data_IF_290947621749
#
_entry.id   IF_290947621749
#
_cell.length_a   1.000
_cell.length_b   1.000
_cell.length_c   1.000
_cell.angle_alpha   90.00
_cell.angle_beta   90.00
_cell.angle_gamma   90.00
#
_symmetry.space_group_name_H-M   'P 1'
#
loop_
_entity.id
_entity.type
_entity.pdbx_description
1 polymer ?
#
# COMPACT_ATOMS: atom_id res chain seq x y z
N UNK A 1 -6.21 -25.56 -8.89
CA UNK A 1 -5.59 -24.40 -10.00
C UNK A 1 -3.58 -24.53 -9.26
N UNK A 2 -3.19 -24.10 -10.15
CA UNK A 2 -1.82 -24.04 -10.00
C UNK A 2 -1.71 -22.52 -9.97
N UNK A 3 -0.91 -22.21 -8.70
CA UNK A 3 -1.08 -20.80 -8.17
C UNK A 3 0.57 -20.45 -8.14
N UNK A 4 1.00 -19.42 -8.57
CA UNK A 4 2.45 -18.50 -8.40
C UNK A 4 1.59 -17.34 -7.26
N UNK A 5 2.51 -17.14 -5.96
CA UNK A 5 2.72 -16.52 -5.04
C UNK A 5 3.54 -15.47 -5.28
N UNK A 6 3.65 -14.36 -5.61
CA UNK A 6 4.91 -13.16 -5.59
C UNK A 6 5.36 -12.88 -4.49
N UNK A 7 6.08 -12.39 -3.90
CA UNK A 7 7.02 -12.12 -2.30
C UNK A 7 7.51 -12.96 -1.49
N UNK A 8 8.19 -12.25 -0.36
CA UNK A 8 8.87 -13.44 0.66
C UNK A 8 8.56 -12.95 1.66
N UNK A 9 7.95 -12.26 2.17
CA UNK A 9 7.85 -10.91 3.51
C UNK A 9 6.78 -11.85 4.43
N UNK A 10 6.84 -11.78 5.09
CA UNK A 10 5.49 -12.32 6.43
C UNK A 10 3.97 -12.42 5.99
N UNK A 11 3.16 -11.20 5.11
CA UNK A 11 2.70 -11.39 4.46
C UNK A 11 2.55 -12.55 3.54
N UNK A 12 3.31 -12.47 2.68
CA UNK A 12 2.88 -13.40 1.66
C UNK A 12 3.48 -14.94 2.23
N UNK A 13 3.75 -15.15 3.22
CA UNK A 13 4.02 -16.18 4.43
C UNK A 13 2.59 -16.80 5.03
N UNK A 14 2.10 -15.61 5.01
CA UNK A 14 0.74 -15.61 6.07
C UNK A 14 -0.57 -16.28 4.87
N UNK A 15 -0.01 -15.67 3.61
CA UNK A 15 -1.10 -16.15 2.10
C UNK A 15 -0.64 -17.21 2.09
N UNK A 16 1.14 -17.52 2.24
CA UNK A 16 1.03 -18.93 1.11
C UNK A 16 0.00 -19.96 2.12
N UNK A 17 0.82 -20.20 3.78
CA UNK A 17 -0.22 -20.38 4.87
C UNK A 17 -1.78 -21.04 4.18
N UNK A 18 -2.24 -19.93 3.83
CA UNK A 18 -3.75 -19.78 3.62
C UNK A 18 -4.00 -19.88 2.41
N UNK A 19 -3.65 -19.91 1.49
CA UNK A 19 -3.33 -20.35 -0.25
C UNK A 19 -3.56 -22.17 -0.12
N UNK A 20 -2.60 -22.46 1.01
CA UNK A 20 -1.91 -24.19 0.88
C UNK A 20 -3.44 -24.38 1.55
N UNK A 21 -4.09 -24.04 2.31
CA UNK A 21 -5.17 -24.80 2.98
C UNK A 21 -6.37 -25.02 1.69
N UNK A 22 -6.38 -24.03 1.24
CA UNK A 22 -7.38 -24.02 0.14
C UNK A 22 -7.64 -25.32 -0.77
N UNK A 23 -8.99 -25.91 -0.88
CA UNK A 23 -9.46 -27.32 -1.70
C UNK A 23 -9.39 -26.79 -3.25
N UNK A 24 -9.19 -25.59 -3.25
CA UNK A 24 -9.30 -25.48 -4.73
C UNK A 24 -7.81 -25.51 -5.43
N UNK A 25 -6.99 -26.13 -4.83
CA UNK A 25 -5.12 -25.25 -5.17
C UNK A 25 -4.75 -26.82 -5.27
N UNK A 26 -3.90 -26.89 -6.58
CA UNK A 26 -3.29 -28.15 -6.43
C UNK A 26 -1.93 -27.62 -6.68
N UNK A 27 -1.11 -27.38 -6.83
CA UNK A 27 0.43 -26.83 -6.56
C UNK A 27 0.16 -24.90 -6.34
N UNK A 28 0.89 -24.72 -5.11
CA UNK A 28 1.64 -23.41 -4.41
C UNK A 28 3.43 -22.92 -5.02
N UNK A 29 3.75 -22.27 -5.93
CA UNK A 29 4.70 -21.70 -6.21
C UNK A 29 4.94 -20.39 -5.70
N UNK A 30 5.78 -20.09 -5.03
CA UNK A 30 6.17 -18.67 -4.71
C UNK A 30 7.84 -18.65 -4.94
N UNK A 31 7.47 -16.75 -5.55
CA UNK A 31 8.89 -16.48 -5.61
C UNK A 31 9.02 -14.47 -5.59
N UNK A 32 10.16 -14.91 -4.91
CA UNK A 32 11.67 -15.91 -4.24
C UNK A 32 10.96 -16.42 -3.08
N UNK A 33 10.01 -16.15 -2.25
CA UNK A 33 9.77 -16.89 -0.99
C UNK A 33 10.66 -16.75 0.03
N UNK A 34 10.22 -17.45 0.75
CA UNK A 34 11.41 -17.54 2.08
C UNK A 34 11.28 -19.05 2.73
N UNK A 35 12.36 -19.01 3.59
CA UNK A 35 12.03 -20.28 4.58
C UNK A 35 10.96 -21.49 5.23
N UNK A 36 10.08 -20.08 5.41
CA UNK A 36 8.66 -20.68 6.11
C UNK A 36 8.01 -20.85 5.23
N UNK A 37 7.77 -20.02 3.95
CA UNK A 37 6.80 -20.33 2.67
C UNK A 37 7.19 -21.75 1.85
N UNK A 38 8.56 -22.12 2.00
CA UNK A 38 8.88 -23.51 1.71
C UNK A 38 8.42 -24.65 2.12
N UNK A 39 8.02 -24.74 3.43
CA UNK A 39 7.37 -25.96 4.28
C UNK A 39 5.61 -25.94 3.53
N UNK A 40 5.20 -24.89 2.60
CA UNK A 40 3.78 -24.99 2.44
C UNK A 40 3.83 -24.57 0.70
N UNK A 41 5.25 -24.33 0.21
CA UNK A 41 4.91 -24.25 -1.33
C UNK A 41 6.46 -24.37 -2.21
N UNK A 42 6.39 -24.92 -3.54
CA UNK A 42 7.88 -24.53 -4.36
C UNK A 42 8.30 -23.70 -4.45
N UNK A 43 9.37 -23.30 -4.06
CA UNK A 43 10.41 -22.13 -4.27
C UNK A 43 10.89 -21.31 -5.72
N UNK A 44 10.66 -20.68 -5.87
CA UNK A 44 11.13 -20.74 -7.46
C UNK A 44 12.24 -19.72 -7.85
N UNK A 45 13.30 -19.88 -7.86
CA UNK A 45 14.20 -19.33 -8.02
C UNK A 45 14.49 -18.01 -9.84
N UNK A 46 13.12 -17.09 -9.83
CA UNK A 46 13.03 -16.51 -11.24
C UNK A 46 13.04 -15.01 -9.99
N UNK A 47 13.42 -14.12 -11.39
CA UNK A 47 13.46 -12.42 -11.29
C UNK A 47 12.49 -11.90 -11.39
N UNK A 48 11.40 -11.87 -10.38
CA UNK A 48 10.03 -10.95 -10.46
C UNK A 48 10.32 -9.61 -11.07
N UNK A 49 11.44 -8.99 -11.19
CA UNK A 49 11.56 -7.62 -12.06
C UNK A 49 11.64 -7.85 -13.41
N UNK A 50 11.83 -9.67 -13.88
CA UNK A 50 11.73 -9.73 -15.58
C UNK A 50 10.41 -10.59 -15.70
N UNK A 51 9.76 -9.73 -16.40
CA UNK A 51 8.15 -10.19 -16.21
C UNK A 51 7.99 -10.79 -17.30
N UNK A 52 8.77 -10.96 -18.37
CA UNK A 52 9.26 -12.34 -19.14
C UNK A 52 9.80 -13.71 -19.01
N UNK A 53 10.41 -13.59 -17.83
CA UNK A 53 10.73 -14.86 -17.07
C UNK A 53 9.25 -15.52 -16.23
N UNK A 54 8.91 -14.13 -15.77
CA UNK A 54 7.85 -14.98 -15.10
C UNK A 54 6.51 -15.39 -15.89
N UNK A 55 6.47 -14.74 -16.90
CA UNK A 55 5.47 -15.98 -17.80
C UNK A 55 5.86 -16.67 -18.26
N UNK A 56 7.39 -17.20 -18.68
CA UNK A 56 7.88 -17.96 -19.21
C UNK A 56 7.78 -19.44 -17.91
N UNK A 57 8.05 -19.14 -16.87
CA UNK A 57 7.77 -19.95 -15.73
C UNK A 57 6.23 -20.32 -15.34
N UNK A 58 5.22 -19.18 -15.68
CA UNK A 58 4.15 -19.88 -15.88
C UNK A 58 3.34 -20.44 -16.84
N UNK A 59 3.95 -20.57 -17.75
CA UNK A 59 3.39 -21.34 -18.40
C UNK A 59 4.47 -23.00 -18.47
N UNK A 60 5.43 -22.75 -18.32
CA UNK A 60 6.40 -24.37 -17.92
C UNK A 60 5.43 -24.93 -17.03
N UNK A 61 5.09 -24.41 -15.53
CA UNK A 61 4.71 -24.95 -14.37
C UNK A 61 3.14 -25.09 -14.65
N UNK A 62 2.57 -24.78 -15.59
CA UNK A 62 0.93 -24.75 -16.03
C UNK A 62 0.15 -23.99 -14.81
N UNK A 63 0.94 -22.25 -14.09
CA UNK A 63 0.19 -22.15 -13.57
C UNK A 63 -0.86 -20.76 -14.18
N UNK A 64 -1.75 -21.21 -13.50
CA UNK A 64 -3.45 -20.23 -14.16
C UNK A 64 -3.66 -19.29 -13.82
N UNK A 65 -3.13 -18.91 -11.88
CA UNK A 65 -3.33 -17.87 -11.20
C UNK A 65 -2.39 -16.91 -10.40
N UNK A 66 -1.45 -16.03 -10.82
CA UNK A 66 -0.62 -15.49 -10.20
C UNK A 66 -1.75 -14.56 -8.98
N UNK A 67 -0.89 -14.17 -7.68
CA UNK A 67 -1.62 -13.80 -6.77
C UNK A 67 0.09 -12.60 -6.16
N UNK A 68 0.09 -11.30 -6.66
CA UNK A 68 0.93 -10.92 -6.21
C UNK A 68 0.72 -9.69 -4.55
N UNK A 69 1.86 -10.14 -3.80
CA UNK A 69 1.70 -9.52 -2.55
C UNK A 69 2.47 -8.67 -2.33
N UNK A 70 3.41 -8.06 -3.31
CA UNK A 70 4.05 -7.04 -2.55
C UNK A 70 3.95 -5.76 -3.83
N UNK A 71 3.83 -4.51 -3.50
CA UNK A 71 3.15 -3.28 -4.25
C UNK A 71 4.56 -2.63 -5.57
N UNK A 72 5.49 -3.15 -5.38
CA UNK A 72 6.55 -2.86 -6.03
C UNK A 72 6.61 -3.02 -7.96
N UNK A 73 5.92 -4.68 -7.89
CA UNK A 73 5.71 -5.75 -8.82
C UNK A 73 4.78 -4.77 -9.69
N UNK A 74 3.98 -4.73 -8.85
CA UNK A 74 2.40 -3.97 -9.39
C UNK A 74 2.76 -2.99 -9.95
N UNK A 75 3.68 -1.27 -9.32
CA UNK A 75 3.60 -0.75 -9.90
C UNK A 75 4.86 -0.28 -11.19
N UNK A 76 5.10 -1.28 -11.22
CA UNK A 76 6.03 -2.20 -12.06
C UNK A 76 5.57 -2.51 -13.48
N UNK A 77 3.95 -2.89 -13.30
CA UNK A 77 3.10 -3.58 -14.38
C UNK A 77 3.00 -5.07 -14.46
N UNK A 78 3.69 -5.57 -13.66
CA UNK A 78 3.50 -7.56 -13.74
C UNK A 78 2.13 -7.61 -14.28
N UNK A 79 1.32 -7.21 -13.37
CA UNK A 79 -0.05 -7.79 -13.55
C UNK A 79 -0.50 -7.38 -15.02
N UNK A 80 -0.26 -6.32 -15.65
CA UNK A 80 -0.67 -5.77 -16.67
C UNK A 80 0.09 -6.89 -17.91
N UNK A 81 1.09 -7.69 -17.36
CA UNK A 81 1.81 -8.20 -18.93
C UNK A 81 1.61 -9.73 -18.81
N UNK A 82 1.28 -10.03 -17.11
CA UNK A 82 0.59 -11.16 -17.29
C UNK A 82 -0.62 -11.46 -17.68
N UNK A 83 -2.10 -10.44 -17.48
CA UNK A 83 -3.20 -10.33 -17.73
C UNK A 83 -3.30 -10.59 -20.12
N UNK A 84 -1.95 -9.69 -20.54
CA UNK A 84 -2.25 -9.79 -21.63
C UNK A 84 -1.29 -11.00 -22.41
N UNK A 85 -0.47 -11.47 -21.53
CA UNK A 85 -0.28 -13.43 -21.63
C UNK A 85 -1.57 -14.51 -21.40
N UNK A 86 -2.65 -13.82 -20.96
CA UNK A 86 -3.81 -15.25 -20.98
C UNK A 86 -3.85 -15.42 -19.13
N UNK A 87 -2.93 -15.27 -18.15
CA UNK A 87 -2.22 -15.56 -17.20
C UNK A 87 -3.48 -14.62 -16.03
N UNK A 88 -4.13 -15.66 -15.28
CA UNK A 88 -5.30 -14.98 -14.88
C UNK A 88 -4.39 -13.87 -13.73
N UNK A 89 -4.35 -13.02 -12.83
CA UNK A 89 -3.65 -12.14 -11.84
C UNK A 89 -4.44 -11.57 -11.05
N UNK A 90 -3.99 -12.00 -9.60
CA UNK A 90 -4.68 -11.05 -8.60
C UNK A 90 -3.94 -9.59 -7.63
N UNK A 91 -4.30 -8.55 -8.20
CA UNK A 91 -3.68 -7.79 -7.73
C UNK A 91 -4.12 -6.44 -8.87
N UNK A 92 -3.60 -5.08 -8.61
CA UNK A 92 -3.96 -3.66 -9.87
C UNK A 92 -3.04 -3.82 -10.58
N UNK A 93 -3.86 -3.33 -11.98
CA UNK A 93 -2.69 -2.40 -12.85
C UNK A 93 -1.87 -1.85 -12.79
N UNK A 94 -0.98 -1.81 -13.40
CA UNK A 94 -0.15 -0.40 -12.91
C UNK A 94 -0.53 1.02 -12.98
N UNK A 95 -1.51 0.92 -13.29
CA UNK A 95 -2.03 2.58 -13.39
C UNK A 95 -3.13 2.72 -11.98
N UNK A 96 -3.52 1.14 -11.68
CA UNK A 96 -4.17 1.26 -10.61
C UNK A 96 -3.61 1.57 -8.79
N UNK A 97 -1.95 0.82 -9.23
CA UNK A 97 -1.36 0.28 -8.56
C UNK A 97 -0.25 2.05 -8.16
N UNK A 98 -1.04 2.78 -8.74
CA UNK A 98 -0.23 4.77 -8.37
C UNK A 98 -1.13 4.93 -6.92
N UNK A 99 -2.32 4.66 -6.90
CA UNK A 99 -2.66 5.01 -5.29
C UNK A 99 -2.18 4.52 -4.28
N UNK A 100 -1.11 3.35 -4.31
CA UNK A 100 -0.24 3.14 -3.01
C UNK A 100 1.37 3.36 -3.58
N UNK A 101 1.84 3.69 -5.35
CA UNK A 101 3.15 4.08 -5.78
C UNK A 101 3.26 5.36 -5.76
N UNK A 102 2.22 6.34 -5.74
CA UNK A 102 2.65 7.65 -5.97
C UNK A 102 1.35 8.55 -4.33
N UNK A 103 1.97 8.90 -3.24
CA UNK A 103 1.07 9.50 -2.86
C UNK A 103 0.68 10.67 -3.47
N UNK A 104 1.34 11.59 -4.47
CA UNK A 104 0.72 12.55 -4.93
C UNK A 104 -0.52 12.36 -5.74
N UNK A 105 -0.76 11.23 -6.39
CA UNK A 105 -1.27 10.37 -6.89
C UNK A 105 -2.83 10.20 -6.05
N UNK A 106 -3.00 9.59 -5.04
CA UNK A 106 -3.93 9.29 -3.58
C UNK A 106 -4.21 10.74 -3.58
N UNK A 107 -3.27 11.77 -2.85
CA UNK A 107 -4.06 13.20 -2.23
C UNK A 107 -5.21 13.39 -3.48
N UNK A 108 -4.67 13.92 -4.67
CA UNK A 108 -5.12 14.51 -5.61
C UNK A 108 -6.46 13.92 -6.05
N UNK A 109 -6.44 12.54 -6.58
CA UNK A 109 -7.27 11.45 -5.95
C UNK A 109 -8.39 12.00 -5.51
N UNK A 110 -8.15 11.96 -3.92
CA UNK A 110 -9.00 12.48 -2.81
C UNK A 110 -9.63 13.72 -2.56
N UNK A 111 -8.74 14.67 -3.39
CA UNK A 111 -9.15 15.74 -3.47
C UNK A 111 -10.40 16.21 -4.77
N UNK A 112 -10.37 15.40 -5.59
CA UNK A 112 -10.99 15.39 -6.91
C UNK A 112 -12.28 14.99 -6.34
N UNK A 113 -12.31 13.76 -5.96
CA UNK A 113 -13.28 13.21 -5.54
C UNK A 113 -14.44 13.09 -4.10
N UNK A 114 -13.66 14.25 -3.45
CA UNK A 114 -14.00 14.36 -1.94
C UNK A 114 -14.11 13.20 -0.99
N UNK A 115 -13.10 12.52 -1.31
CA UNK A 115 -12.61 11.34 -0.15
C UNK A 115 -11.77 11.98 1.10
N UNK A 116 -12.19 11.63 2.20
CA UNK A 116 -11.71 12.17 3.48
C UNK A 116 -10.60 11.85 3.24
N UNK A 117 -9.43 12.38 3.55
CA UNK A 117 -7.96 12.62 3.51
C UNK A 117 -7.55 13.67 4.59
N UNK A 118 -6.26 13.69 5.34
CA UNK A 118 -5.22 14.89 5.65
C UNK A 118 -5.63 15.87 4.68
N UNK A 119 -5.63 17.15 5.27
CA UNK A 119 -5.47 18.48 4.43
C UNK A 119 -3.82 18.72 4.43
N UNK A 120 -3.73 18.78 2.89
CA UNK A 120 -2.12 18.83 2.07
C UNK A 120 -1.94 19.45 0.82
N UNK A 121 -0.68 19.50 0.88
CA UNK A 121 -0.48 20.86 -0.39
C UNK A 121 0.81 20.48 -0.39
N UNK A 122 1.09 20.01 -2.10
CA UNK A 122 2.38 19.59 -2.79
C UNK A 122 3.24 20.32 -3.62
N UNK A 123 4.64 20.44 -3.76
CA UNK A 123 5.47 20.68 -3.87
C UNK A 123 6.51 20.43 -4.25
N UNK A 124 7.29 21.24 -5.75
CA UNK A 124 8.64 20.70 -6.42
C UNK A 124 9.56 21.56 -6.67
N UNK A 125 8.97 22.71 -5.27
CA UNK A 125 10.23 23.19 -4.97
C UNK A 125 10.23 23.48 -3.63
N UNK A 126 11.78 23.90 -3.29
CA UNK A 126 11.89 23.83 -1.17
C UNK A 126 11.52 24.79 -0.77
N UNK A 127 11.60 26.04 -2.02
CA UNK A 127 11.25 27.31 -1.04
C UNK A 127 9.59 27.41 -0.84
N UNK A 128 8.79 27.34 -1.89
CA UNK A 128 7.21 27.22 -1.37
C UNK A 128 7.36 26.37 -0.44
N UNK A 129 7.95 25.09 0.04
CA UNK A 129 7.43 24.19 0.67
C UNK A 129 7.76 24.45 2.24
N UNK A 130 8.67 25.16 2.25
CA UNK A 130 9.37 25.70 3.36
C UNK A 130 8.19 27.30 4.09
N UNK A 131 7.92 28.05 2.58
CA UNK A 131 6.91 29.18 3.25
C UNK A 131 5.29 28.69 3.47
N UNK A 132 5.52 27.09 3.51
CA UNK A 132 4.33 26.99 3.58
C UNK A 132 4.30 26.04 5.04
N UNK A 133 5.15 25.19 5.34
CA UNK A 133 5.28 24.95 6.56
C UNK A 133 5.50 25.89 7.81
N UNK A 134 6.40 27.35 7.52
CA UNK A 134 6.29 28.38 8.00
C UNK A 134 4.77 28.90 8.62
N UNK A 135 3.91 28.81 7.14
CA UNK A 135 2.62 29.51 7.62
C UNK A 135 1.94 28.49 8.25
N UNK A 136 2.09 27.26 8.54
CA UNK A 136 1.29 26.31 8.90
C UNK A 136 1.88 25.78 10.69
N UNK A 137 2.78 26.14 10.63
CA UNK A 137 3.15 25.96 11.94
C UNK A 137 3.79 24.18 12.11
N UNK A 138 4.28 23.93 13.25
CA UNK A 138 4.14 22.47 13.94
C UNK A 138 3.56 22.25 14.90
N UNK A 139 2.89 20.59 14.78
CA UNK A 139 3.53 19.44 14.22
C UNK A 139 2.97 19.50 12.64
N UNK A 140 3.69 19.42 12.02
CA UNK A 140 2.81 18.96 10.88
C UNK A 140 3.90 18.03 9.96
N UNK A 141 3.41 16.60 9.32
CA UNK A 141 4.06 15.73 8.18
C UNK A 141 4.58 16.43 6.99
N UNK A 142 5.97 16.11 6.68
CA UNK A 142 6.62 16.19 5.58
C UNK A 142 6.68 14.79 4.68
N UNK A 143 6.10 14.45 3.61
CA UNK A 143 6.35 13.01 2.89
C UNK A 143 6.71 13.99 1.12
N UNK A 144 8.12 12.40 1.37
CA UNK A 144 8.27 12.43 0.15
C UNK A 144 7.75 10.79 -0.17
N UNK A 145 8.19 10.17 -1.57
CA UNK A 145 7.90 8.40 -1.31
C UNK A 145 8.51 8.11 -0.24
N UNK A 146 9.77 8.86 0.68
CA UNK A 146 9.55 8.38 2.15
C UNK A 146 8.70 9.13 3.45
N UNK A 147 9.40 8.96 4.51
CA UNK A 147 8.12 9.47 5.55
C UNK A 147 9.11 9.98 6.67
N UNK A 148 9.14 11.29 6.28
CA UNK A 148 9.65 12.27 7.70
C UNK A 148 8.65 13.30 8.52
N UNK A 149 8.47 13.00 9.71
CA UNK A 149 7.47 13.59 10.43
C UNK A 149 8.12 14.96 11.20
N UNK A 150 7.94 16.41 11.67
CA UNK A 150 8.52 17.44 11.75
C UNK A 150 7.61 17.77 13.37
N UNK A 151 8.44 17.54 14.49
CA UNK A 151 7.61 17.63 15.78
C UNK A 151 7.56 19.30 15.98
N UNK A 152 8.64 19.51 15.48
CA UNK A 152 8.74 21.34 15.55
C UNK A 152 9.47 21.48 14.33
N UNK A 153 9.05 22.92 14.40
CA UNK A 153 9.38 23.71 12.68
C UNK A 153 10.66 23.56 12.31
N UNK A 154 12.10 23.48 13.18
CA UNK A 154 12.87 23.46 12.82
C UNK A 154 13.38 22.35 12.22
N UNK A 155 13.07 20.85 12.81
CA UNK A 155 12.67 19.86 11.99
C UNK A 155 11.48 19.36 10.43
N UNK A 156 10.69 20.27 11.00
CA UNK A 156 9.77 20.21 9.47
C UNK A 156 10.45 21.15 8.22
N UNK A 157 11.41 21.91 8.35
CA UNK A 157 12.19 22.56 7.64
C UNK A 157 13.33 21.81 7.34
N UNK A 158 14.08 20.89 8.27
CA UNK A 158 15.07 20.34 7.80
C UNK A 158 14.91 19.12 6.73
N UNK A 159 13.50 18.65 7.54
CA UNK A 159 13.04 17.63 6.25
C UNK A 159 12.66 17.83 4.97
N UNK A 160 12.24 19.04 4.72
CA UNK A 160 11.78 19.58 3.13
C UNK A 160 13.38 19.90 2.68
N UNK A 161 14.37 20.32 2.98
CA UNK A 161 16.00 20.51 2.96
C UNK A 161 16.65 19.43 2.37
N UNK A 162 16.71 18.36 3.38
CA UNK A 162 17.14 16.64 3.06
C UNK A 162 15.78 16.39 1.78
N UNK A 163 15.33 16.54 1.60
CA UNK A 163 13.97 15.89 0.67
C UNK A 163 14.58 16.25 -0.59
N UNK A 164 14.73 17.60 -1.00
CA UNK A 164 15.15 18.33 -2.19
C UNK A 164 16.34 18.45 -2.18
N UNK A 165 17.31 18.18 -1.42
CA UNK A 165 18.73 18.30 -1.70
C UNK A 165 19.38 16.97 -2.40
N UNK A 166 18.66 15.97 -2.39
CA UNK A 166 19.25 14.88 -3.34
C UNK A 166 19.02 13.56 -2.43
N UNK A 167 18.60 13.74 -1.08
CA UNK A 167 18.55 12.18 0.00
C UNK A 167 17.96 11.24 -0.52
N UNK A 168 16.57 11.57 -1.37
CA UNK A 168 16.00 10.48 -1.70
C UNK A 168 15.80 9.78 -3.74
N UNK A 169 16.78 10.92 -4.18
CA UNK A 169 17.09 10.30 -5.71
C UNK A 169 15.48 11.21 -6.09
N UNK A 170 15.35 10.28 -7.46
CA UNK A 170 13.95 10.63 -8.25
C UNK A 170 12.68 10.84 -7.29
N UNK A 171 12.66 10.21 -6.14
CA UNK A 171 11.52 10.05 -5.31
C UNK A 171 11.23 11.59 -4.81
N UNK A 172 12.73 12.27 -4.97
CA UNK A 172 12.32 13.77 -4.01
C UNK A 172 11.97 14.83 -5.14
N UNK A 173 11.32 14.39 -6.34
CA UNK A 173 11.06 15.38 -7.05
C UNK A 173 9.65 16.12 -6.88
N UNK A 174 8.82 15.62 -5.90
CA UNK A 174 7.68 16.31 -5.03
C UNK A 174 7.87 16.29 -3.60
N UNK A 175 6.91 16.87 -3.09
CA UNK A 175 7.18 16.83 -1.47
C UNK A 175 5.35 17.11 -1.37
N UNK A 176 5.16 16.45 -0.46
CA UNK A 176 3.76 16.55 0.39
C UNK A 176 3.65 16.86 1.75
N UNK A 177 3.24 17.91 1.82
CA UNK A 177 2.90 18.42 3.31
C UNK A 177 1.63 18.36 3.99
N UNK A 178 1.27 17.61 4.96
CA UNK A 178 0.30 17.31 5.09
C UNK A 178 0.16 17.51 6.71
N UNK A 179 -1.33 18.30 6.85
CA UNK A 179 -1.83 18.33 8.64
C UNK A 179 -1.09 16.54 9.68
N UNK A 180 -0.53 17.39 10.70
CA UNK A 180 -0.47 16.47 11.70
C UNK A 180 -1.46 16.13 12.20
N UNK A 181 -2.39 14.23 12.21
CA UNK A 181 -3.91 13.92 13.04
C UNK A 181 -3.26 13.52 14.04
N UNK A 182 -4.20 13.75 15.31
CA UNK A 182 -3.84 13.01 16.53
C UNK A 182 -4.98 12.06 16.61
N UNK A 183 -5.10 10.81 17.16
CA UNK A 183 -6.28 9.96 17.63
C UNK A 183 -5.62 8.08 17.34
N UNK A 184 -6.50 7.36 16.95
CA UNK A 184 -6.14 5.68 16.96
C UNK A 184 -5.94 5.83 15.35
N UNK A 185 -4.26 4.53 15.54
CA UNK A 185 -4.27 4.41 14.18
C UNK A 185 -5.42 3.05 13.90
N UNK A 186 -5.68 3.03 12.87
CA UNK A 186 -6.43 1.86 12.33
C UNK A 186 -5.86 1.25 10.84
N UNK A 187 -6.10 -0.04 10.35
CA UNK A 187 -5.93 -0.65 9.17
C UNK A 187 -7.18 -1.08 8.61
N UNK A 188 -7.76 -0.68 7.57
CA UNK A 188 -8.85 -1.20 7.39
C UNK A 188 -8.95 -1.43 5.54
N UNK A 189 -8.78 -3.13 5.56
CA UNK A 189 -9.03 -3.83 4.63
C UNK A 189 -10.64 -4.22 3.33
N UNK A 190 -10.20 -3.86 2.23
CA UNK A 190 -11.16 -4.36 1.39
C UNK A 190 -11.04 -4.94 -0.06
N UNK A 191 -11.28 -5.93 -0.15
CA UNK A 191 -11.09 -7.05 -1.08
C UNK A 191 -12.46 -5.97 -2.39
N UNK A 192 -11.49 -5.81 -3.58
CA UNK A 192 -11.94 -5.41 -4.98
C UNK A 192 -11.75 -6.11 -5.70
N UNK A 193 -12.93 -6.27 -7.04
CA UNK A 193 -13.10 -6.74 -8.04
C UNK A 193 -13.38 -5.50 -9.27
N UNK A 194 -13.02 -4.24 -8.91
CA UNK A 194 -13.03 -3.31 -9.44
C UNK A 194 -14.46 -2.20 -9.38
N UNK A 195 -15.54 -2.77 -8.94
CA UNK A 195 -16.55 -2.45 -8.93
C UNK A 195 -17.19 -2.39 -7.49
N UNK A 196 -16.99 -3.67 -7.11
CA UNK A 196 -17.47 -4.29 -5.76
C UNK A 196 -16.04 -4.05 -5.01
N UNK A 197 -16.65 -3.85 -3.63
CA UNK A 197 -15.99 -3.88 -2.41
C UNK A 197 -16.69 -4.52 -1.64
N UNK A 198 -15.23 -5.64 -0.91
CA UNK A 198 -15.90 -6.47 0.15
C UNK A 198 -15.23 -6.50 1.43
N UNK A 199 -15.77 -5.72 2.70
CA UNK A 199 -14.83 -5.56 3.94
C UNK A 199 -13.98 -6.91 4.25
N UNK A 200 -12.88 -6.95 4.52
CA UNK A 200 -12.40 -7.52 5.40
C UNK A 200 -12.05 -7.39 6.57
N UNK A 201 -11.61 -8.32 7.88
CA UNK A 201 -10.95 -8.08 9.32
C UNK A 201 -10.13 -6.76 8.90
N UNK A 202 -10.34 -6.08 10.40
CA UNK A 202 -9.55 -4.41 10.08
C UNK A 202 -8.36 -5.03 11.24
N UNK A 203 -7.30 -3.99 11.56
CA UNK A 203 -6.28 -4.79 12.02
C UNK A 203 -5.59 -3.34 13.33
N UNK A 204 -5.06 -3.03 13.41
CA UNK A 204 -4.29 -2.16 14.45
C UNK A 204 -2.85 -1.96 14.93
N UNK A 205 -1.83 -2.05 14.63
CA UNK A 205 -0.12 -1.99 14.84
C UNK A 205 -0.14 -0.78 15.57
N UNK A 206 1.36 -1.17 16.22
CA UNK A 206 1.58 -0.18 17.09
C UNK A 206 3.10 -0.39 16.69
N UNK A 207 3.68 1.01 16.32
CA UNK A 207 4.97 1.76 15.28
C UNK A 207 5.45 2.39 16.46
N UNK A 208 5.57 2.30 17.71
CA UNK A 208 6.60 3.62 18.14
C UNK A 208 6.66 2.61 19.48
N UNK A 209 8.41 2.55 19.57
CA UNK A 209 9.40 1.27 20.26
C UNK A 209 9.16 1.71 21.78
N UNK A 210 8.47 3.08 22.17
CA UNK A 210 8.37 2.76 24.13
C UNK A 210 7.14 2.95 24.01
N UNK A 211 7.01 2.42 25.56
CA UNK A 211 5.75 1.90 26.28
C UNK A 211 5.39 3.36 26.39
N UNK A 212 3.19 2.92 26.15
CA UNK A 212 2.20 4.53 26.37
C UNK A 212 2.56 5.52 25.06
N UNK A 213 2.49 4.16 23.41
CA UNK A 213 3.32 4.66 22.26
C UNK A 213 3.91 6.21 22.34
N UNK A 214 5.07 5.50 22.76
CA UNK A 214 6.54 6.77 22.66
C UNK A 214 7.68 6.81 22.26
N UNK A 215 8.16 7.50 22.03
CA UNK A 215 9.70 7.46 21.19
C UNK A 215 9.21 7.16 19.29
N UNK A 216 10.52 6.95 18.56
CA UNK A 216 10.73 6.84 17.45
C UNK A 216 9.47 5.89 16.65
N UNK A 217 8.91 5.86 15.38
CA UNK A 217 8.11 5.16 15.04
C UNK A 217 9.30 3.79 14.34
N UNK A 218 8.71 2.54 14.36
CA UNK A 218 9.68 1.17 13.80
C UNK A 218 8.90 0.81 12.62
N UNK A 219 9.33 -0.65 12.49
CA UNK A 219 8.20 -1.09 11.64
C UNK A 219 6.51 -1.42 11.86
N UNK A 220 6.73 -1.84 12.99
CA UNK A 220 5.71 -2.41 13.92
C UNK A 220 6.40 -3.24 15.50
N UNK A 221 5.61 -2.86 16.45
CA UNK A 221 6.23 -3.91 17.22
C UNK A 221 5.18 -4.73 18.11
N UNK A 222 4.17 -5.22 17.15
CA UNK A 222 2.90 -5.83 17.31
C UNK A 222 1.64 -5.24 16.50
N UNK A 223 0.77 -6.03 16.44
CA UNK A 223 -0.46 -5.88 15.99
C UNK A 223 -1.86 -6.89 16.14
N UNK A 224 -2.76 -6.54 16.09
CA UNK A 224 -3.97 -7.40 16.53
C UNK A 224 -5.41 -6.66 15.61
N UNK A 225 -5.89 -7.72 15.60
CA UNK A 225 -7.18 -8.21 14.63
C UNK A 225 -8.28 -8.73 15.15
N UNK A 226 -9.59 -8.68 15.37
CA UNK A 226 -9.95 -6.95 14.49
C UNK A 226 -9.21 -5.80 15.58
N UNK A 227 -9.59 -4.44 14.84
CA UNK A 227 -9.33 -3.46 15.58
C UNK A 227 -10.49 -2.83 16.53
N UNK A 228 -10.36 -3.00 17.97
CA UNK A 228 -11.70 -2.36 18.65
C UNK A 228 -11.92 -1.04 18.46
N UNK A 229 -11.26 -0.07 18.03
CA UNK A 229 -11.46 0.80 17.39
C UNK A 229 -12.48 0.80 16.14
N UNK A 230 -12.45 -0.19 15.30
CA UNK A 230 -12.99 0.00 14.00
C UNK A 230 -14.22 -0.69 14.70
N UNK A 231 -15.21 -0.04 15.18
CA UNK A 231 -17.16 -0.14 15.37
C UNK A 231 -17.48 -0.53 13.99
N UNK A 232 -19.19 -1.78 14.28
CA UNK A 232 -19.34 -1.74 12.97
C UNK A 232 -20.01 -0.47 12.05
N UNK A 233 -19.94 0.73 13.09
CA UNK A 233 -20.46 1.84 12.73
C UNK A 233 -19.09 2.82 11.94
N UNK A 234 -18.02 2.85 12.40
CA UNK A 234 -16.96 2.75 11.55
C UNK A 234 -16.47 1.96 10.47
N UNK A 235 -16.29 0.61 10.79
CA UNK A 235 -16.55 0.37 9.43
C UNK A 235 -17.42 0.80 7.97
N UNK A 236 -18.59 0.77 8.35
CA UNK A 236 -19.80 1.10 7.34
C UNK A 236 -19.64 2.73 6.25
N UNK A 237 -18.77 3.72 7.56
CA UNK A 237 -18.49 4.70 7.39
C UNK A 237 -17.28 4.91 6.69
N UNK A 238 -16.31 3.98 6.95
CA UNK A 238 -15.27 4.12 6.45
C UNK A 238 -15.18 3.40 4.86
N UNK A 239 -16.59 2.21 4.22
CA UNK A 239 -16.69 1.55 2.89
C UNK A 239 -17.43 3.06 2.93
N UNK A 240 -18.54 3.57 3.15
CA UNK A 240 -18.76 4.49 2.51
C UNK A 240 -18.06 5.87 2.62
N UNK A 241 -17.41 6.58 2.97
CA UNK A 241 -17.30 7.88 2.41
C UNK A 241 -15.61 7.65 1.99
N UNK A 242 -14.58 6.33 2.18
CA UNK A 242 -13.69 6.05 1.72
C UNK A 242 -13.49 4.54 0.88
N UNK A 243 -13.96 3.43 0.69
CA UNK A 243 -13.60 2.69 -0.22
C UNK A 243 -14.28 2.81 -1.33
N UNK A 244 -15.84 2.99 -1.12
CA UNK A 244 -16.42 2.93 -2.39
C UNK A 244 -16.51 4.03 -3.54
N UNK A 245 -16.52 5.45 -2.29
CA UNK A 245 -15.64 6.89 -3.62
C UNK A 245 -14.39 6.56 -4.32
N UNK A 246 -13.52 6.07 -3.45
CA UNK A 246 -12.15 5.55 -4.51
C UNK A 246 -12.36 4.32 -5.49
N UNK A 247 -13.48 3.44 -5.25
CA UNK A 247 -13.33 2.72 -6.58
C UNK A 247 -14.45 3.33 -7.46
N UNK A 248 -15.26 4.09 -7.00
CA UNK A 248 -15.62 4.87 -8.20
C UNK A 248 -14.56 6.20 -9.10
N UNK A 249 -13.43 6.34 -7.88
CA UNK A 249 -13.05 7.53 -8.76
C UNK A 249 -12.24 6.35 -9.60
N UNK A 250 -11.43 5.73 -9.09
CA UNK A 250 -10.14 4.78 -9.89
C UNK A 250 -11.49 4.21 -11.56
N UNK A 251 -12.79 3.86 -10.94
CA UNK A 251 -13.33 3.42 -12.45
C UNK A 251 -13.40 4.43 -13.19
N UNK A 252 -13.80 5.60 -12.99
CA UNK A 252 -13.87 7.32 -13.35
C UNK A 252 -12.92 7.17 -14.38
N UNK A 253 -11.89 7.01 -14.05
CA UNK A 253 -10.38 7.34 -14.17
C UNK A 253 -9.58 6.47 -15.18
N UNK A 254 -10.61 5.07 -15.41
CA UNK A 254 -10.43 4.20 -16.52
C UNK A 254 -9.62 3.19 -16.00
N UNK A 255 -9.26 3.22 -14.58
CA UNK A 255 -8.39 2.39 -14.13
C UNK A 255 -8.47 1.38 -12.68
N UNK A 256 -10.04 0.53 -12.98
CA UNK A 256 -10.62 0.08 -11.93
C UNK A 256 -9.93 -0.65 -10.79
N UNK A 257 -10.20 -0.54 -10.01
CA UNK A 257 -9.07 -1.16 -8.44
C UNK A 257 -9.51 -2.83 -8.96
N UNK A 258 -8.29 -3.56 -8.61
CA UNK A 258 -9.04 -5.23 -8.36
C UNK A 258 -7.65 -5.29 -7.40
N UNK A 259 -8.05 -6.47 -6.30
CA UNK A 259 -7.00 -6.62 -5.55
C UNK A 259 -7.37 -6.14 -3.80
N UNK A 260 -6.93 -6.21 -3.11
CA UNK A 260 -6.72 -5.68 -1.79
C UNK A 260 -6.35 -4.33 -1.56
N UNK A 261 -7.57 -3.45 -1.37
CA UNK A 261 -7.65 -1.76 -1.12
C UNK A 261 -7.29 -1.88 0.47
N UNK A 262 -5.85 -1.10 1.03
CA UNK A 262 -5.77 -0.62 2.19
C UNK A 262 -6.10 1.11 2.41
N UNK A 263 -6.80 1.11 3.33
CA UNK A 263 -6.63 2.34 4.10
C UNK A 263 -6.10 2.53 5.61
N UNK A 264 -5.12 3.37 5.77
CA UNK A 264 -4.91 3.61 7.12
C UNK A 264 -5.51 5.07 7.26
N UNK A 265 -5.85 4.35 8.13
CA UNK A 265 -7.02 5.53 9.18
C UNK A 265 -6.81 6.25 10.49
N UNK A 266 -6.65 7.49 10.53
CA UNK A 266 -7.07 7.57 11.87
C UNK A 266 -7.74 8.80 12.70
N UNK A 267 -8.48 7.63 13.63
CA UNK A 267 -10.05 7.35 14.26
C UNK A 267 -9.60 9.07 15.03
N UNK A 268 -10.29 10.02 15.21
CA UNK A 268 -10.37 11.49 16.12
C UNK A 268 -11.24 11.44 16.62
#
# INVERSE_FOLDING_TARGET
MNVLLIGGGGREHALAWALSASPLLTTLHCAPGNPGIAEVATLAAIDVTDHAAVIAYCRTHAITFVVVGPEAPLVAGIADDLAAAGIKVFGPSKAAAQIEGSKGFTKDLCREFGIPTAAYERFTEAGPARDYVRRMGAPIVVKADGLAAGKSLDEALAAVDMMFEGGMGAAGAAVVVEEFMTGEEASFFALCDGETALALATAQDHKRVGDGDTGPNTGGMGAYSPAPVMTPAMVERTMAEIIRPTLAAMKAKAHPFKGVLFAGLMIL
#
